data_IF_361217879982
#
_entry.id   IF_361217879982
#
_cell.length_a   1.000
_cell.length_b   1.000
_cell.length_c   1.000
_cell.angle_alpha   90.00
_cell.angle_beta   90.00
_cell.angle_gamma   90.00
#
_symmetry.space_group_name_H-M   'P 1'
#
loop_
_entity.id
_entity.type
_entity.pdbx_description
1 polymer ?
#
# COMPACT_ATOMS: atom_id res chain seq x y z
N UNK A 1 -80.67 47.43 21.98
CA UNK A 1 -79.44 47.61 22.60
C UNK A 1 -78.74 46.59 22.04
N UNK A 2 -78.08 46.79 21.38
CA UNK A 2 -76.47 45.50 20.95
C UNK A 2 -75.19 46.10 20.65
N UNK A 3 -73.89 46.27 21.61
CA UNK A 3 -73.12 46.88 21.05
C UNK A 3 -71.89 46.15 20.77
N UNK A 4 -71.39 47.10 19.56
CA UNK A 4 -70.53 46.50 18.83
C UNK A 4 -69.04 46.34 19.88
N UNK A 5 -68.47 45.63 19.69
CA UNK A 5 -66.72 45.08 20.16
C UNK A 5 -65.88 44.78 18.96
N UNK A 6 -65.23 45.79 18.94
CA UNK A 6 -63.97 45.90 17.59
C UNK A 6 -63.02 44.42 18.85
N UNK A 7 -62.38 44.06 17.89
CA UNK A 7 -61.17 42.82 18.36
C UNK A 7 -59.93 43.32 17.66
N UNK A 8 -58.73 43.78 17.98
CA UNK A 8 -57.77 44.37 17.28
C UNK A 8 -56.98 42.92 17.37
N UNK A 9 -56.30 42.20 16.24
CA UNK A 9 -55.07 41.54 15.94
C UNK A 9 -54.36 41.87 16.08
N UNK A 10 -53.31 41.62 16.82
CA UNK A 10 -51.61 42.12 17.02
C UNK A 10 -50.98 40.86 16.50
N UNK A 11 -50.11 41.34 15.16
CA UNK A 11 -49.46 40.56 14.57
C UNK A 11 -47.95 40.44 14.55
N UNK A 12 -47.69 39.23 15.03
CA UNK A 12 -46.16 38.70 15.60
C UNK A 12 -45.45 38.53 14.30
N UNK A 13 -44.59 39.80 14.15
CA UNK A 13 -43.61 38.66 12.91
C UNK A 13 -42.25 38.28 13.97
N UNK A 14 -42.36 36.94 13.52
CA UNK A 14 -41.24 36.02 14.01
C UNK A 14 -39.92 36.12 12.89
N UNK A 15 -39.28 36.82 13.76
CA UNK A 15 -38.08 36.52 12.57
C UNK A 15 -37.07 35.18 13.38
N UNK A 16 -36.68 34.84 11.75
CA UNK A 16 -35.77 33.34 11.23
C UNK A 16 -34.58 33.65 11.50
N UNK A 17 -33.70 33.77 12.66
CA UNK A 17 -32.84 33.43 12.85
C UNK A 17 -32.22 32.50 12.16
N UNK A 18 -31.35 32.41 10.75
CA UNK A 18 -30.76 31.59 9.94
C UNK A 18 -29.23 30.79 11.20
N UNK A 19 -29.94 29.45 11.40
CA UNK A 19 -28.83 29.08 11.86
C UNK A 19 -27.83 28.31 10.38
N UNK A 20 -27.02 29.44 10.53
CA UNK A 20 -25.79 28.56 9.82
C UNK A 20 -25.31 26.90 10.38
N UNK A 21 -25.70 26.27 9.62
CA UNK A 21 -25.37 25.08 9.36
C UNK A 21 -23.86 24.90 9.24
N UNK A 22 -22.89 25.05 10.43
CA UNK A 22 -21.89 24.80 10.15
C UNK A 22 -21.25 23.50 9.73
N UNK A 23 -20.91 23.57 8.47
CA UNK A 23 -20.80 21.90 8.13
C UNK A 23 -19.58 21.55 9.10
N UNK A 24 -18.85 20.38 9.26
CA UNK A 24 -18.19 19.74 10.33
C UNK A 24 -17.06 20.27 9.26
N UNK A 25 -15.81 20.91 10.15
CA UNK A 25 -14.60 20.76 9.36
C UNK A 25 -13.99 19.62 9.52
N UNK A 26 -13.51 19.11 8.10
CA UNK A 26 -13.32 17.66 8.09
C UNK A 26 -11.58 17.23 8.26
N UNK A 27 -10.99 18.30 9.12
CA UNK A 27 -9.41 18.67 9.38
C UNK A 27 -9.52 17.78 10.03
N UNK A 28 -8.97 16.39 10.55
CA UNK A 28 -8.75 15.73 10.78
C UNK A 28 -7.15 16.25 11.77
N UNK A 29 -6.80 16.73 13.13
CA UNK A 29 -5.85 16.81 14.10
C UNK A 29 -4.50 16.36 13.44
N UNK A 30 -3.08 17.04 13.00
CA UNK A 30 -2.08 16.83 13.38
C UNK A 30 -1.79 16.25 14.03
N UNK A 31 -1.02 14.56 13.86
CA UNK A 31 -0.02 14.09 14.60
C UNK A 31 1.35 14.95 14.82
N UNK A 32 2.04 14.51 14.96
CA UNK A 32 3.51 15.14 15.45
C UNK A 32 4.36 14.36 13.98
N UNK A 33 5.36 15.13 13.64
CA UNK A 33 6.14 14.38 12.72
C UNK A 33 6.92 13.10 13.43
N UNK A 34 6.85 12.41 12.01
CA UNK A 34 7.46 10.88 11.99
C UNK A 34 8.67 10.95 10.90
N UNK A 35 9.71 10.35 11.72
CA UNK A 35 11.24 10.45 11.02
C UNK A 35 11.27 10.02 9.51
N UNK A 36 10.21 9.11 8.97
CA UNK A 36 9.93 8.98 7.77
C UNK A 36 9.39 9.85 7.04
N UNK A 37 9.96 9.84 5.74
CA UNK A 37 9.23 10.26 4.32
C UNK A 37 8.46 9.41 3.48
N UNK A 38 7.65 9.93 3.16
CA UNK A 38 6.79 9.01 2.26
C UNK A 38 6.75 8.93 0.77
N UNK A 39 7.08 8.59 -0.37
CA UNK A 39 6.93 8.36 -1.36
C UNK A 39 5.06 7.96 -2.10
N UNK A 40 4.62 8.32 -2.74
CA UNK A 40 3.40 7.42 -2.95
C UNK A 40 3.30 8.38 -4.60
N UNK A 41 2.30 7.28 -4.98
CA UNK A 41 1.66 7.05 -6.76
C UNK A 41 -0.06 6.73 -6.13
N UNK A 42 -0.31 7.88 -6.75
CA UNK A 42 -2.14 8.00 -6.36
C UNK A 42 -2.92 7.41 -8.25
N UNK A 43 -4.29 7.27 -7.85
CA UNK A 43 -4.96 6.94 -9.01
C UNK A 43 -4.64 8.00 -10.43
N UNK A 44 -4.48 9.37 -9.79
CA UNK A 44 -4.06 9.89 -10.70
C UNK A 44 -2.82 9.80 -11.85
N UNK A 45 -1.89 8.99 -11.52
CA UNK A 45 -0.54 9.07 -11.80
C UNK A 45 -0.02 10.44 -11.52
N UNK A 46 -0.21 10.58 -10.40
CA UNK A 46 0.91 11.55 -9.89
C UNK A 46 1.18 10.80 -8.36
N UNK A 47 3.02 11.41 -8.18
CA UNK A 47 4.57 11.52 -7.80
C UNK A 47 4.38 12.47 -6.50
N UNK A 48 3.56 11.98 -4.94
CA UNK A 48 3.27 12.36 -4.17
C UNK A 48 4.02 12.49 -2.78
N UNK A 49 4.95 13.19 -2.43
CA UNK A 49 5.62 12.97 -1.03
C UNK A 49 4.72 13.55 0.23
N UNK A 50 4.92 13.16 1.48
CA UNK A 50 4.35 13.48 2.53
C UNK A 50 5.28 12.73 3.81
N UNK A 51 5.26 13.38 4.90
CA UNK A 51 5.81 13.20 6.47
C UNK A 51 4.64 11.81 6.97
N UNK A 52 4.94 10.92 7.59
CA UNK A 52 4.29 9.46 7.57
C UNK A 52 3.56 10.07 8.83
N UNK A 53 4.16 10.84 9.67
CA UNK A 53 3.07 11.23 10.76
C UNK A 53 1.79 12.39 10.64
N UNK A 54 2.22 13.06 9.53
CA UNK A 54 1.00 13.95 8.49
C UNK A 54 0.54 13.75 7.00
N UNK A 55 0.39 12.33 7.28
CA UNK A 55 -0.29 12.74 6.20
C UNK A 55 -1.38 13.40 5.40
N UNK A 56 -1.73 14.35 6.09
CA UNK A 56 -3.19 15.53 5.55
C UNK A 56 -2.06 16.72 5.24
N UNK A 57 -0.82 16.30 5.11
CA UNK A 57 -0.09 17.70 4.77
C UNK A 57 1.07 17.12 3.45
N UNK A 58 0.39 17.06 2.33
CA UNK A 58 1.98 17.23 1.14
C UNK A 58 2.82 18.12 1.17
N UNK A 59 4.32 17.39 1.01
CA UNK A 59 5.70 18.22 0.91
C UNK A 59 6.07 18.53 -0.53
N UNK A 60 4.87 17.66 -1.23
CA UNK A 60 5.37 17.30 -2.76
C UNK A 60 4.24 16.73 -3.70
N UNK A 61 3.54 17.13 -4.95
CA UNK A 61 2.88 16.68 -6.30
C UNK A 61 2.96 17.16 -7.14
N UNK A 62 3.99 15.83 -7.89
CA UNK A 62 3.73 15.69 -9.49
C UNK A 62 3.23 15.00 -10.39
N UNK A 63 3.26 15.46 -11.57
CA UNK A 63 2.36 14.13 -12.18
C UNK A 63 3.46 13.62 -13.23
N UNK A 64 3.38 12.11 -12.79
CA UNK A 64 4.17 10.94 -13.57
C UNK A 64 4.26 11.39 -15.03
N UNK A 65 5.54 11.20 -15.90
CA UNK A 65 5.97 11.24 -16.91
C UNK A 65 6.57 10.70 -17.69
N UNK A 66 6.95 10.01 -18.29
CA UNK A 66 7.80 8.74 -19.31
C UNK A 66 7.10 6.95 -19.30
N UNK A 67 5.74 6.99 -18.39
CA UNK A 67 5.31 6.04 -19.31
C UNK A 67 4.45 5.37 -20.31
N UNK A 68 4.53 4.66 -20.67
CA UNK A 68 3.32 4.27 -22.15
C UNK A 68 2.31 4.71 -22.00
N UNK A 69 1.47 5.09 -23.14
CA UNK A 69 0.37 5.35 -23.49
C UNK A 69 -0.27 4.84 -22.79
N UNK A 70 -1.51 4.62 -21.92
CA UNK A 70 -2.42 3.88 -21.33
C UNK A 70 -2.02 2.95 -20.10
N UNK A 71 -0.63 3.22 -19.87
CA UNK A 71 0.00 2.25 -18.80
C UNK A 71 0.05 3.10 -17.14
N UNK A 72 0.01 2.76 -16.24
CA UNK A 72 -0.92 3.05 -15.01
C UNK A 72 0.20 2.43 -13.84
N UNK A 73 0.94 3.10 -12.98
CA UNK A 73 1.51 2.25 -11.82
C UNK A 73 0.52 1.45 -10.90
N UNK A 74 1.02 0.18 -10.55
CA UNK A 74 0.22 -0.55 -9.90
C UNK A 74 1.05 -0.61 -8.37
N UNK A 75 2.16 -0.35 -8.39
CA UNK A 75 2.89 -0.43 -7.27
C UNK A 75 4.40 0.40 -7.39
N UNK A 76 4.78 0.57 -6.22
CA UNK A 76 6.44 1.09 -6.13
C UNK A 76 7.27 0.56 -4.79
N UNK A 77 8.76 0.40 -5.03
CA UNK A 77 9.41 0.58 -3.73
C UNK A 77 10.96 0.46 -3.84
N UNK A 78 11.66 1.52 -2.91
CA UNK A 78 12.86 1.17 -3.36
C UNK A 78 13.97 0.35 -3.05
N UNK A 79 14.66 0.12 -4.23
CA UNK A 79 15.89 -0.35 -3.93
C UNK A 79 16.74 0.52 -3.34
N UNK A 80 17.17 0.02 -2.12
CA UNK A 80 17.83 1.04 -0.66
C UNK A 80 19.03 0.54 -1.15
N UNK A 81 19.67 -0.61 -1.35
CA UNK A 81 21.18 -0.60 -1.55
C UNK A 81 21.48 0.39 -2.48
N UNK A 82 20.76 1.25 -3.47
CA UNK A 82 21.11 2.41 -4.51
C UNK A 82 20.28 3.49 -4.50
N UNK A 83 19.31 3.70 -3.03
CA UNK A 83 18.71 4.68 -2.92
C UNK A 83 17.80 5.11 -4.38
N UNK A 84 17.35 3.82 -5.17
CA UNK A 84 16.92 4.29 -6.28
C UNK A 84 14.75 3.64 -6.37
N UNK A 85 14.20 4.95 -6.72
CA UNK A 85 12.54 3.99 -6.83
C UNK A 85 12.15 3.44 -7.93
N UNK A 86 11.56 2.11 -7.32
CA UNK A 86 11.03 1.53 -9.06
C UNK A 86 9.02 1.32 -8.81
N UNK A 87 8.80 1.63 -9.94
CA UNK A 87 7.41 0.79 -10.16
C UNK A 87 7.05 -0.02 -11.30
N UNK A 88 5.67 -0.61 -10.29
CA UNK A 88 5.67 -1.69 -11.79
C UNK A 88 4.91 -1.10 -12.63
N UNK A 89 4.65 -1.19 -13.38
CA UNK A 89 3.74 -0.29 -14.99
C UNK A 89 2.25 -1.47 -15.06
N UNK A 90 1.07 -1.46 -15.19
CA UNK A 90 0.22 -2.13 -15.84
C UNK A 90 0.36 -3.01 -17.04
N UNK A 91 1.30 -2.53 -17.37
CA UNK A 91 1.75 -3.63 -19.19
C UNK A 91 2.98 -4.69 -18.33
N UNK A 92 3.09 -4.86 -16.88
CA UNK A 92 4.22 -5.71 -16.49
C UNK A 92 5.56 -4.87 -17.41
N UNK A 93 5.46 -3.46 -16.71
CA UNK A 93 7.06 -2.99 -17.10
C UNK A 93 7.79 -2.47 -16.06
N UNK A 94 8.79 -2.67 -15.72
CA UNK A 94 9.49 -2.54 -14.46
C UNK A 94 9.97 -0.68 -15.29
N UNK A 95 9.71 -0.04 -14.39
CA UNK A 95 9.93 1.22 -13.91
C UNK A 95 11.37 1.73 -12.84
N UNK A 96 12.36 2.77 -13.17
CA UNK A 96 12.95 3.34 -12.07
C UNK A 96 12.31 4.95 -12.46
N UNK A 97 12.04 5.37 -11.11
CA UNK A 97 11.54 6.75 -11.15
C UNK A 97 12.41 8.04 -10.61
N UNK A 98 12.30 8.81 -11.42
CA UNK A 98 13.44 10.04 -10.79
C UNK A 98 12.30 10.82 -10.09
N UNK A 99 12.84 10.90 -8.59
CA UNK A 99 12.10 11.48 -7.66
C UNK A 99 12.01 12.66 -7.16
N UNK A 100 13.00 13.42 -8.38
CA UNK A 100 12.74 15.00 -8.44
C UNK A 100 12.05 15.86 -9.41
N UNK A 101 11.81 14.89 -10.83
CA UNK A 101 11.72 15.26 -11.86
C UNK A 101 10.17 14.44 -12.01
N UNK A 102 9.86 13.82 -11.45
CA UNK A 102 8.77 12.47 -11.52
C UNK A 102 8.38 11.96 -13.11
N UNK A 103 10.07 11.67 -13.60
CA UNK A 103 10.08 11.14 -14.56
C UNK A 103 10.45 9.42 -14.48
N UNK A 104 9.67 8.92 -15.01
CA UNK A 104 9.50 7.32 -15.30
C UNK A 104 10.51 6.58 -16.38
N UNK A 105 11.30 6.51 -16.06
CA UNK A 105 12.55 5.17 -17.17
C UNK A 105 12.34 3.92 -17.71
N UNK A 106 11.72 2.71 -18.32
CA UNK A 106 11.44 2.01 -18.70
C UNK A 106 12.66 1.37 -18.41
N UNK A 107 12.78 0.09 -17.30
CA UNK A 107 13.47 -1.09 -17.12
C UNK A 107 13.81 -2.47 -17.47
N UNK A 108 14.42 -2.69 -19.33
CA UNK A 108 14.15 -3.59 -19.76
C UNK A 108 13.10 -3.91 -20.60
N UNK A 109 12.62 -5.09 -20.61
CA UNK A 109 11.17 -5.20 -21.50
C UNK A 109 10.28 -5.81 -20.55
N UNK A 110 8.87 -5.79 -21.61
CA UNK A 110 7.50 -5.89 -20.26
C UNK A 110 7.56 -7.46 -19.99
N UNK A 111 7.19 -7.68 -18.60
CA UNK A 111 7.32 -9.30 -18.80
C UNK A 111 6.93 -10.10 -19.63
N UNK A 112 7.38 -11.71 -19.77
CA UNK A 112 7.05 -12.28 -20.77
C UNK A 112 5.30 -13.37 -19.88
N UNK A 113 5.36 -13.16 -18.51
CA UNK A 113 4.47 -13.59 -17.79
C UNK A 113 3.42 -12.49 -17.55
N UNK A 114 2.18 -12.98 -17.88
CA UNK A 114 1.15 -11.61 -17.74
C UNK A 114 1.21 -11.20 -15.68
N UNK A 115 0.52 -10.49 -15.83
CA UNK A 115 0.55 -10.13 -14.27
C UNK A 115 -0.93 -11.13 -14.18
N UNK A 116 -1.66 -11.55 -13.47
CA UNK A 116 -2.77 -12.04 -12.98
C UNK A 116 -3.52 -11.20 -11.65
N UNK A 117 -4.29 -10.79 -11.62
CA UNK A 117 -5.25 -10.30 -10.57
C UNK A 117 -5.29 -8.48 -11.27
N UNK A 118 -6.10 -7.96 -10.21
CA UNK A 118 -6.28 -6.00 -9.98
C UNK A 118 -5.26 -5.56 -8.81
N UNK A 119 -4.84 -6.13 -7.79
CA UNK A 119 -4.42 -5.60 -6.63
C UNK A 119 -3.09 -6.32 -6.76
N UNK A 120 -1.75 -5.59 -6.28
CA UNK A 120 -0.54 -5.99 -6.39
C UNK A 120 0.01 -5.16 -5.37
N UNK A 121 1.10 -6.77 -5.01
CA UNK A 121 2.38 -6.14 -3.53
C UNK A 121 3.70 -5.99 -4.63
N UNK A 122 4.33 -5.13 -3.93
CA UNK A 122 5.45 -4.71 -4.57
C UNK A 122 6.81 -4.26 -3.85
N UNK A 123 7.63 -5.12 -3.61
CA UNK A 123 8.82 -4.57 -2.24
C UNK A 123 10.07 -5.53 -3.15
N UNK A 124 11.31 -4.58 -3.02
CA UNK A 124 12.78 -5.18 -2.54
C UNK A 124 12.88 -6.05 -1.76
N UNK A 125 13.43 -7.26 -1.95
CA UNK A 125 14.14 -8.17 -1.22
C UNK A 125 15.35 -7.39 -0.76
N UNK A 126 15.77 -6.97 0.77
CA UNK A 126 17.14 -6.05 1.04
C UNK A 126 18.27 -7.03 1.12
N UNK A 127 17.74 -8.23 1.27
CA UNK A 127 18.91 -8.79 1.20
C UNK A 127 19.58 -9.80 -0.49
N UNK A 128 18.39 -10.21 -0.69
CA UNK A 128 18.82 -10.64 -2.47
C UNK A 128 18.61 -10.09 -3.15
N UNK A 129 18.31 -8.57 -3.30
CA UNK A 129 18.57 -7.38 -4.14
C UNK A 129 16.83 -8.11 -5.27
N UNK A 130 15.81 -8.63 -5.07
CA UNK A 130 15.11 -8.88 -6.22
C UNK A 130 13.83 -8.09 -5.62
N UNK A 131 12.94 -7.47 -6.90
CA UNK A 131 11.81 -7.12 -6.73
C UNK A 131 10.99 -8.21 -6.81
N UNK A 132 9.67 -8.10 -5.15
CA UNK A 132 8.60 -9.35 -5.46
C UNK A 132 7.51 -8.67 -5.72
N UNK A 133 6.87 -9.38 -6.31
CA UNK A 133 5.54 -9.18 -7.36
C UNK A 133 4.49 -10.21 -6.26
N UNK A 134 3.29 -9.96 -5.65
CA UNK A 134 2.23 -10.79 -5.46
C UNK A 134 0.99 -10.15 -5.72
N UNK A 135 -0.14 -11.08 -5.97
CA UNK A 135 -1.69 -10.66 -6.38
C UNK A 135 -2.50 -10.92 -6.00
N UNK A 136 -3.63 -10.15 -5.84
CA UNK A 136 -4.75 -10.78 -4.68
C UNK A 136 -5.08 -12.20 -6.00
N UNK A 137 -5.09 -12.64 -6.88
CA UNK A 137 -4.99 -14.19 -7.56
C UNK A 137 -4.50 -15.27 -6.66
N UNK A 138 -3.23 -15.02 -6.25
CA UNK A 138 -2.07 -15.58 -5.76
C UNK A 138 -0.85 -16.13 -6.64
N UNK A 139 -0.79 -15.00 -7.66
CA UNK A 139 0.67 -14.56 -8.34
C UNK A 139 1.90 -14.40 -7.38
N UNK A 140 2.82 -15.23 -7.30
CA UNK A 140 3.71 -14.80 -6.65
C UNK A 140 5.48 -14.57 -7.84
N UNK A 141 5.72 -13.66 -7.92
CA UNK A 141 7.02 -13.59 -8.69
C UNK A 141 8.15 -12.79 -8.18
N UNK A 142 9.12 -12.56 -8.60
CA UNK A 142 10.51 -11.80 -8.55
C UNK A 142 10.92 -11.40 -9.54
N UNK A 143 11.33 -9.99 -9.90
CA UNK A 143 12.35 -9.54 -10.71
C UNK A 143 13.36 -9.20 -10.74
N UNK A 144 14.08 -9.12 -11.97
CA UNK A 144 15.60 -8.62 -11.48
C UNK A 144 15.65 -7.08 -12.02
N UNK A 145 15.93 -6.16 -10.98
CA UNK A 145 16.26 -4.61 -10.82
C UNK A 145 17.04 -4.15 -11.76
N UNK A 146 17.87 -4.27 -12.46
CA UNK A 146 18.70 -4.10 -13.70
C UNK A 146 17.87 -4.83 -15.11
N UNK A 147 17.21 -5.24 -14.96
CA UNK A 147 16.80 -6.22 -16.15
C UNK A 147 15.58 -6.30 -17.21
N UNK A 148 14.62 -6.00 -15.44
CA UNK A 148 13.06 -5.99 -15.83
C UNK A 148 12.79 -7.73 -15.62
N UNK A 149 13.88 -8.67 -16.16
CA UNK A 149 13.23 -9.90 -16.28
C UNK A 149 12.99 -10.92 -15.52
N UNK A 150 12.11 -11.42 -15.43
CA UNK A 150 11.58 -12.63 -14.45
C UNK A 150 12.68 -13.62 -13.92
N UNK A 151 12.71 -13.88 -12.53
CA UNK A 151 13.63 -14.65 -11.57
C UNK A 151 13.22 -16.04 -12.00
N UNK A 152 14.21 -16.68 -12.91
CA UNK A 152 13.40 -18.43 -12.89
C UNK A 152 13.01 -18.82 -11.74
N UNK A 153 12.20 -19.51 -11.34
CA UNK A 153 12.11 -20.14 -10.22
C UNK A 153 12.80 -21.50 -10.43
N UNK A 154 12.71 -22.36 -11.31
CA UNK A 154 13.26 -23.70 -11.51
C UNK A 154 13.89 -23.55 -13.06
N UNK A 155 15.55 -23.17 -12.86
CA UNK A 155 16.23 -23.32 -14.30
C UNK A 155 16.45 -24.23 -14.63
N UNK A 156 16.19 -25.53 -14.21
CA UNK A 156 16.35 -26.80 -14.69
C UNK A 156 15.16 -27.01 -15.62
N UNK A 157 14.28 -26.46 -15.45
CA UNK A 157 12.71 -26.85 -16.24
C UNK A 157 13.27 -25.83 -17.73
N UNK A 158 12.61 -26.12 -18.49
CA UNK A 158 12.60 -25.27 -19.82
C UNK A 158 11.37 -24.31 -20.17
N UNK A 159 11.96 -23.04 -19.87
CA UNK A 159 11.27 -21.50 -20.02
C UNK A 159 11.39 -21.04 -18.45
N UNK A 160 10.72 -19.78 -18.57
CA UNK A 160 10.62 -19.25 -17.45
C UNK A 160 9.68 -19.51 -16.73
N UNK A 161 10.02 -19.99 -15.25
CA UNK A 161 9.06 -20.82 -14.32
C UNK A 161 8.94 -18.75 -13.08
N UNK A 162 7.68 -18.78 -12.51
CA UNK A 162 7.38 -18.19 -11.51
C UNK A 162 7.88 -18.85 -10.04
N UNK A 163 7.91 -18.08 -9.20
CA UNK A 163 7.73 -18.96 -8.05
C UNK A 163 6.13 -19.36 -7.90
N UNK A 164 6.17 -20.40 -5.91
CA UNK A 164 5.35 -20.88 -5.90
C UNK A 164 3.57 -19.77 -5.71
N UNK A 165 2.82 -20.88 -6.03
CA UNK A 165 1.33 -19.47 -5.93
C UNK A 165 1.24 -19.56 -4.14
N UNK A 166 1.19 -18.35 -4.08
CA UNK A 166 0.33 -17.88 -2.51
C UNK A 166 -0.80 -18.84 -1.86
N UNK A 167 -0.65 -19.22 -0.84
CA UNK A 167 -1.72 -20.31 -0.15
C UNK A 167 -0.98 -20.45 1.05
N UNK A 168 -2.04 -20.53 2.56
CA UNK A 168 -1.80 -20.96 3.84
C UNK A 168 -1.38 -21.84 3.76
N UNK A 169 -0.21 -21.82 4.61
CA UNK A 169 0.10 -23.78 5.05
C UNK A 169 -0.79 -24.11 5.55
N UNK A 170 -0.96 -25.66 5.85
CA UNK A 170 -1.05 -26.64 6.55
C UNK A 170 -1.84 -26.30 7.65
N UNK A 171 -0.44 -25.85 8.42
CA UNK A 171 -0.85 -25.70 9.76
C UNK A 171 -1.20 -24.10 10.46
N UNK A 172 -1.30 -23.26 9.54
CA UNK A 172 -2.02 -22.38 9.77
C UNK A 172 -3.49 -22.26 9.88
N UNK A 173 -4.29 -21.52 10.79
CA UNK A 173 -4.97 -20.94 11.43
C UNK A 173 -6.56 -20.51 9.93
N UNK A 174 -5.63 -20.22 8.77
CA UNK A 174 -6.62 -20.02 7.84
C UNK A 174 -6.11 -21.06 6.60
N UNK A 175 -5.40 -22.02 6.99
CA UNK A 175 -5.71 -23.06 6.15
C UNK A 175 -6.83 -23.45 5.08
N UNK A 176 -6.49 -23.76 3.81
CA UNK A 176 -7.32 -24.06 2.62
C UNK A 176 -8.06 -23.13 2.18
N UNK A 177 -8.05 -21.72 3.04
CA UNK A 177 -8.87 -20.68 2.02
C UNK A 177 -7.73 -20.54 1.57
N UNK A 178 -8.80 -19.16 0.25
CA UNK A 178 -7.90 -18.90 -1.17
C UNK A 178 -7.56 -17.45 -0.73
N UNK A 179 -6.01 -17.30 -0.39
CA UNK A 179 -5.51 -15.51 -0.33
C UNK A 179 -6.20 -14.51 -1.26
N UNK A 180 -6.12 -13.33 -0.44
CA UNK A 180 -6.64 -12.30 -1.37
C UNK A 180 -5.27 -11.15 -0.88
N UNK A 181 -3.94 -11.60 -1.10
CA UNK A 181 -2.75 -10.68 -0.87
C UNK A 181 -2.40 -9.35 -2.08
N UNK A 182 -2.81 -8.31 -1.25
CA UNK A 182 -2.75 -7.24 -2.06
C UNK A 182 -1.48 -6.21 -2.18
N UNK A 183 -0.94 -6.27 -0.53
CA UNK A 183 0.41 -5.50 -0.71
C UNK A 183 1.42 -6.43 0.07
N UNK A 184 2.83 -6.18 -0.16
CA UNK A 184 3.93 -6.97 0.85
C UNK A 184 4.54 -6.04 1.05
N UNK A 185 5.53 -6.34 2.02
CA UNK A 185 6.47 -5.82 2.55
C UNK A 185 7.82 -6.45 3.70
N UNK A 186 9.09 -6.47 3.24
CA UNK A 186 10.21 -6.70 3.81
C UNK A 186 10.59 -5.95 5.14
N UNK A 187 11.11 -6.62 5.94
CA UNK A 187 12.22 -6.12 7.37
C UNK A 187 13.74 -6.05 7.20
N UNK A 188 14.33 -4.67 7.47
CA UNK A 188 15.30 -5.23 7.44
C UNK A 188 16.13 -5.26 8.70
N UNK A 189 16.63 -6.66 8.40
CA UNK A 189 17.81 -6.63 9.78
C UNK A 189 19.28 -6.15 9.88
N UNK A 190 19.40 -5.19 10.80
CA UNK A 190 20.31 -4.50 11.42
C UNK A 190 21.98 -5.25 11.91
N UNK A 191 21.79 -6.55 12.85
CA UNK A 191 22.62 -7.19 12.94
C UNK A 191 23.25 -8.36 12.23
N UNK A 192 22.25 -8.88 10.72
CA UNK A 192 22.38 -9.44 10.01
C UNK A 192 22.04 -9.36 8.56
N UNK A 193 22.36 -8.79 7.89
CA UNK A 193 22.30 -8.47 6.43
C UNK A 193 21.69 -9.59 5.80
N UNK A 194 21.88 -10.41 5.90
CA UNK A 194 21.63 -11.66 5.44
C UNK A 194 20.08 -12.30 5.59
N UNK A 195 19.33 -11.73 6.39
CA UNK A 195 18.38 -11.68 7.38
C UNK A 195 17.35 -11.01 7.09
N UNK A 196 15.75 -11.38 6.54
CA UNK A 196 14.45 -10.75 6.23
C UNK A 196 13.67 -11.43 6.62
N UNK A 197 12.33 -10.49 6.67
CA UNK A 197 10.94 -11.35 6.98
C UNK A 197 10.36 -10.85 5.79
N UNK A 198 9.57 -11.54 4.96
CA UNK A 198 8.90 -10.58 4.50
C UNK A 198 7.52 -10.79 4.81
N UNK A 199 6.44 -9.74 5.46
CA UNK A 199 5.41 -9.50 5.39
C UNK A 199 4.35 -8.88 4.24
N UNK A 200 3.24 -9.38 4.21
CA UNK A 200 2.01 -8.89 3.43
C UNK A 200 0.81 -9.01 4.19
N UNK A 201 -0.39 -8.32 3.11
CA UNK A 201 -1.97 -8.18 3.83
C UNK A 201 -2.63 -8.47 3.21
N UNK A 202 -3.36 -9.67 3.50
CA UNK A 202 -4.76 -10.00 3.06
C UNK A 202 -5.87 -9.47 3.24
N UNK A 203 -6.12 -9.36 2.03
CA UNK A 203 -7.81 -7.95 2.29
C UNK A 203 -8.74 -8.46 2.36
N UNK A 204 -8.76 -9.62 1.77
CA UNK A 204 -10.25 -10.70 2.05
C UNK A 204 -10.40 -11.01 3.68
N UNK A 205 -9.26 -11.39 4.35
CA UNK A 205 -9.26 -11.69 6.00
C UNK A 205 -8.89 -10.81 6.65
N UNK A 206 -8.73 -9.26 5.95
CA UNK A 206 -8.02 -8.25 6.93
C UNK A 206 -7.29 -8.58 7.93
N UNK A 207 -6.36 -9.29 7.24
CA UNK A 207 -4.88 -10.07 8.03
C UNK A 207 -3.30 -9.77 7.79
N UNK A 208 -2.78 -9.05 8.50
CA UNK A 208 -1.18 -8.85 8.67
C UNK A 208 -0.68 -10.80 8.58
N UNK A 209 -0.03 -11.10 7.39
CA UNK A 209 0.75 -12.55 7.27
C UNK A 209 1.87 -12.34 6.99
N UNK A 210 2.83 -13.29 7.12
CA UNK A 210 4.68 -13.38 6.68
C UNK A 210 4.09 -14.81 5.29
N UNK A 211 4.97 -14.23 4.36
CA UNK A 211 5.09 -15.03 3.35
C UNK A 211 6.45 -15.76 3.57
N UNK A 212 6.88 -17.21 3.53
CA UNK A 212 7.52 -17.51 4.21
C UNK A 212 8.00 -18.10 5.51
N UNK A 213 8.82 -18.00 6.86
CA UNK A 213 9.21 -18.31 7.91
C UNK A 213 10.09 -16.79 8.09
N UNK A 214 9.25 -15.82 9.82
CA UNK A 214 9.99 -15.32 10.02
C UNK A 214 11.44 -15.52 10.46
N UNK A 215 12.60 -14.73 10.68
CA UNK A 215 13.69 -14.55 10.84
C UNK A 215 14.13 -15.26 12.37
N UNK A 216 14.81 -16.22 12.20
CA UNK A 216 15.40 -16.94 12.84
C UNK A 216 14.32 -18.53 13.46
N UNK A 217 13.64 -18.32 12.64
CA UNK A 217 12.49 -19.86 12.79
C UNK A 217 13.23 -20.88 12.00
N UNK A 218 13.72 -22.30 12.53
CA UNK A 218 14.22 -23.26 11.35
C UNK A 218 12.77 -24.31 11.28
N UNK A 219 13.16 -25.29 11.05
CA UNK A 219 13.54 -24.85 9.56
C UNK A 219 12.99 -23.30 8.54
N UNK A 220 13.74 -22.89 8.22
CA UNK A 220 13.49 -21.62 7.26
C UNK A 220 12.62 -22.27 6.12
N UNK A 221 11.66 -21.28 6.03
CA UNK A 221 10.95 -21.78 4.54
C UNK A 221 11.12 -20.43 4.02
N UNK A 222 11.66 -20.17 2.65
CA UNK A 222 11.60 -19.21 1.83
C UNK A 222 10.42 -18.47 1.33
N UNK A 223 10.13 -17.27 1.39
CA UNK A 223 9.07 -16.85 0.48
C UNK A 223 8.55 -17.23 -0.87
N UNK A 224 9.71 -17.69 -1.67
CA UNK A 224 9.78 -18.13 -2.95
C UNK A 224 8.40 -19.03 -3.05
N UNK A 225 8.27 -20.00 -2.03
CA UNK A 225 7.29 -21.18 -1.95
C UNK A 225 5.87 -20.42 -1.96
N UNK A 226 5.26 -19.57 -1.92
CA UNK A 226 4.10 -18.76 -1.69
C UNK A 226 3.53 -19.28 -0.49
N UNK A 227 4.19 -20.02 0.87
CA UNK A 227 3.39 -20.50 1.67
C UNK A 227 3.32 -19.42 2.75
N UNK A 228 2.07 -18.88 3.15
CA UNK A 228 1.38 -18.13 4.39
C UNK A 228 0.89 -18.37 5.54
N UNK A 229 1.81 -17.66 6.49
CA UNK A 229 1.56 -17.75 7.69
C UNK A 229 0.69 -16.76 8.89
N UNK A 230 -0.58 -16.22 9.26
CA UNK A 230 -0.98 -14.99 9.83
C UNK A 230 -0.50 -14.93 11.25
N UNK A 231 0.01 -13.60 11.18
CA UNK A 231 0.23 -12.61 12.11
C UNK A 231 -0.64 -12.44 13.40
N UNK A 232 -1.97 -11.94 12.73
CA UNK A 232 -3.05 -11.35 13.13
C UNK A 232 -3.98 -10.18 12.78
N UNK A 233 -4.67 -9.92 12.99
CA UNK A 233 -5.92 -9.64 12.33
C UNK A 233 -5.75 -7.85 12.59
N UNK A 234 -5.93 -7.27 10.98
CA UNK A 234 -5.95 -5.77 11.40
C UNK A 234 -6.01 -4.85 12.08
N UNK A 235 -7.70 -4.71 12.78
CA UNK A 235 -8.16 -4.07 13.31
C UNK A 235 -8.54 -3.24 12.49
N UNK A 236 -8.81 -3.05 10.74
CA UNK A 236 -8.51 -1.33 10.28
C UNK A 236 -9.87 -1.35 9.67
N UNK A 237 -11.11 -2.12 9.95
CA UNK A 237 -12.42 -2.07 9.67
C UNK A 237 -11.92 -2.72 7.90
N UNK A 238 -12.88 -2.99 7.29
CA UNK A 238 -12.84 -3.01 5.83
C UNK A 238 -12.20 -2.32 4.85
N UNK A 239 -11.42 -2.97 3.67
CA UNK A 239 -10.72 -2.34 3.08
C UNK A 239 -10.58 -3.01 1.60
N UNK A 240 -10.85 -3.15 0.72
CA UNK A 240 -10.33 -3.72 -1.02
C UNK A 240 -9.10 -3.68 -1.47
N UNK A 241 -7.98 -2.50 -0.99
CA UNK A 241 -7.06 -2.32 -1.96
C UNK A 241 -6.05 -1.77 -0.76
N UNK A 242 -4.61 -1.72 -0.52
CA UNK A 242 -3.65 -1.75 0.14
C UNK A 242 -2.21 -1.12 -0.74
N UNK A 243 -1.33 -0.37 0.07
CA UNK A 243 -0.09 -0.67 -0.06
C UNK A 243 0.44 -0.26 1.33
N UNK A 244 1.89 -1.38 0.94
CA UNK A 244 2.48 -1.13 2.49
C UNK A 244 3.67 -1.50 2.41
N UNK A 245 4.65 -0.93 3.00
CA UNK A 245 6.13 -0.89 3.26
C UNK A 245 6.62 -0.25 4.82
N UNK A 246 7.79 -1.04 4.96
CA UNK A 246 8.72 -1.06 6.02
C UNK A 246 9.98 -0.80 5.59
N UNK A 247 10.17 0.42 7.00
CA UNK A 247 11.42 0.90 6.95
C UNK A 247 12.60 0.35 6.91
N UNK A 248 13.49 0.74 6.41
CA UNK A 248 14.97 -0.31 6.61
C UNK A 248 15.97 -0.03 7.82
N UNK A 249 15.46 1.41 8.55
CA UNK A 249 16.39 1.77 10.03
C UNK A 249 15.58 1.40 10.82
N UNK A 250 14.10 0.82 11.23
CA UNK A 250 13.89 0.60 12.72
C UNK A 250 12.62 -0.43 12.30
N UNK A 251 12.47 -1.01 10.87
CA UNK A 251 10.98 -2.07 10.81
C UNK A 251 9.96 -1.30 11.02
N UNK A 252 9.49 0.06 11.01
CA UNK A 252 8.42 0.95 11.06
C UNK A 252 7.89 0.37 9.78
N UNK A 253 6.26 -0.22 9.87
CA UNK A 253 5.31 -0.50 9.09
C UNK A 253 4.91 0.47 9.03
N UNK A 254 4.19 1.07 7.72
CA UNK A 254 3.07 1.57 7.42
C UNK A 254 1.84 1.39 6.17
N UNK A 255 1.21 1.59 6.16
CA UNK A 255 0.07 1.03 4.69
C UNK A 255 -0.71 2.23 4.39
N UNK A 256 -1.10 2.47 3.46
CA UNK A 256 -2.10 3.06 3.01
C UNK A 256 -3.22 2.01 2.72
N UNK A 257 -4.15 2.12 3.14
CA UNK A 257 -5.83 1.11 3.43
C UNK A 257 -7.04 1.73 2.20
N UNK A 258 -7.26 1.07 1.18
CA UNK A 258 -8.13 2.17 0.55
C UNK A 258 -9.61 1.19 0.24
N UNK A 259 -10.86 1.52 0.97
CA UNK A 259 -12.30 0.79 0.60
C UNK A 259 -12.32 0.61 -1.38
N UNK A 260 -13.55 0.07 -1.70
CA UNK A 260 -13.88 0.05 -2.67
C UNK A 260 -14.20 1.11 -3.31
N UNK A 261 -14.92 1.88 -3.05
CA UNK A 261 -15.47 3.07 -3.36
C UNK A 261 -14.46 4.16 -2.95
N UNK A 262 -13.63 4.37 -2.06
CA UNK A 262 -12.62 4.79 -1.38
C UNK A 262 -12.43 5.95 -2.42
N UNK A 263 -12.70 7.34 -2.12
CA UNK A 263 -11.94 8.69 -2.87
C UNK A 263 -10.41 8.65 -1.88
N UNK A 264 -10.34 8.20 -0.71
CA UNK A 264 -9.16 8.10 -0.49
C UNK A 264 -8.75 7.35 0.53
N UNK A 265 -7.19 7.20 0.61
CA UNK A 265 -6.84 6.16 1.40
C UNK A 265 -6.33 6.49 2.96
N UNK A 266 -6.78 5.38 3.89
CA UNK A 266 -6.76 6.07 5.33
C UNK A 266 -4.68 5.27 5.27
N UNK A 267 -4.27 6.39 6.15
CA UNK A 267 -2.27 6.07 6.45
C UNK A 267 -3.15 5.16 7.67
N UNK A 268 -2.25 4.34 7.81
CA UNK A 268 -2.05 3.58 9.29
C UNK A 268 -0.84 3.04 9.47
N UNK A 269 -0.39 3.01 10.97
CA UNK A 269 0.93 2.01 11.08
C UNK A 269 0.29 0.59 11.63
N UNK A 270 1.47 -0.25 10.99
CA UNK A 270 0.90 -1.68 11.68
C UNK A 270 1.70 -2.39 12.73
N UNK A 271 1.85 -2.65 13.32
CA UNK A 271 2.39 -3.39 14.66
C UNK A 271 2.53 -4.92 14.06
N UNK A 272 4.00 -4.91 13.43
CA UNK A 272 4.82 -6.37 12.54
C UNK A 272 4.80 -7.60 13.57
N UNK A 273 4.47 -7.20 14.67
CA UNK A 273 4.18 -8.55 16.03
C UNK A 273 2.67 -8.92 16.02
N UNK A 274 1.69 -8.40 15.97
CA UNK A 274 0.27 -8.74 16.25
C UNK A 274 -0.22 -8.52 15.13
N UNK A 275 -0.12 -7.56 14.24
CA UNK A 275 -0.44 -7.67 13.41
C UNK A 275 -1.93 -6.09 12.87
N UNK A 276 -2.06 -5.36 14.17
CA UNK A 276 -2.93 -4.57 14.61
C UNK A 276 -2.40 -3.09 13.85
N UNK A 277 -3.55 -2.41 13.00
CA UNK A 277 -3.02 -1.06 12.66
C UNK A 277 -3.79 -0.40 13.65
N UNK A 278 -2.79 0.85 13.45
CA UNK A 278 -3.30 2.02 14.59
C UNK A 278 -3.35 3.33 13.27
N UNK A 279 -4.64 4.13 13.18
CA UNK A 279 -4.81 4.92 12.04
C UNK A 279 -4.23 6.77 12.42
N UNK A 280 -3.41 7.24 11.55
CA UNK A 280 -2.60 7.91 11.80
C UNK A 280 -3.92 9.12 10.92
N UNK A 281 -4.07 8.85 9.76
CA UNK A 281 -5.27 9.95 9.15
C UNK A 281 -5.74 9.76 7.49
N UNK A 282 -6.43 9.97 7.30
CA UNK A 282 -6.01 10.57 5.41
C UNK A 282 -4.69 11.01 4.73
N UNK A 283 -4.62 10.46 3.63
CA UNK A 283 -3.68 10.65 3.06
C UNK A 283 -4.03 11.67 2.11
N UNK A 284 -3.69 13.18 1.97
CA UNK A 284 -3.97 14.07 1.07
C UNK A 284 -3.91 13.97 -0.50
N UNK A 285 -4.65 15.27 -1.12
CA UNK A 285 -4.26 15.06 -2.99
C UNK A 285 -5.47 14.49 -3.13
N UNK A 286 -6.55 13.98 -2.34
CA UNK A 286 -7.69 13.67 -2.89
C UNK A 286 -8.14 12.32 -3.69
N UNK A 287 -7.20 11.65 -3.73
CA UNK A 287 -7.65 10.64 -4.35
C UNK A 287 -6.36 9.33 -3.82
N UNK A 288 -7.39 8.23 -4.21
CA UNK A 288 -6.75 6.69 -3.60
C UNK A 288 -4.93 6.74 -4.29
N UNK A 289 -4.23 6.36 -2.93
CA UNK A 289 -2.88 5.69 -3.72
C UNK A 289 -3.28 4.26 -3.94
N UNK A 290 -2.25 3.96 -5.07
CA UNK A 290 -1.99 2.38 -5.61
C UNK A 290 -0.75 2.09 -5.45
N UNK A 291 0.46 3.26 -4.71
CA UNK A 291 1.46 2.58 -4.13
C UNK A 291 2.38 3.36 -2.89
N UNK A 292 2.91 3.01 -2.34
CA UNK A 292 3.92 3.55 -1.62
C UNK A 292 5.28 3.07 -1.28
N UNK A 293 6.34 4.30 -0.82
CA UNK A 293 7.70 3.66 -0.45
C UNK A 293 8.38 4.42 0.53
N UNK A 294 8.77 4.19 1.67
CA UNK A 294 9.74 4.86 2.67
C UNK A 294 10.86 5.22 2.18
N UNK A 295 11.34 6.33 2.13
CA UNK A 295 12.86 7.19 1.92
C UNK A 295 13.67 6.62 2.54
N UNK A 296 14.58 5.60 2.45
CA UNK A 296 16.07 5.27 2.67
C UNK A 296 16.82 6.44 3.47
#
# INVERSE_FOLDING_TARGET
MTRTFLAAGVLATLAAAGCAVMAPSTDEPLGPPAKETIVAVDAEQRLLRFNAGQPQKLLDRRTLTGLQPGERVLGLDYRVARGQLFALGSSGRLYRIDTASAAATPVGSPLAIALQGSEFGVDFNPTVDRLRIVSDTGQNLRLHPDTGAIVDADPKTEGTQIDGPLAYDAADVNAGRTPAVVAAGYTYNQQDEKLTTNFAIDARLGVLITQGSREGVQPAVSPNTGRLRTVGPLNAGAFERASFDIGDVNNTAYAALTDHDGQVSRWVRIDLATGAATAIGRIAGGQPVVGIAIEP
#
